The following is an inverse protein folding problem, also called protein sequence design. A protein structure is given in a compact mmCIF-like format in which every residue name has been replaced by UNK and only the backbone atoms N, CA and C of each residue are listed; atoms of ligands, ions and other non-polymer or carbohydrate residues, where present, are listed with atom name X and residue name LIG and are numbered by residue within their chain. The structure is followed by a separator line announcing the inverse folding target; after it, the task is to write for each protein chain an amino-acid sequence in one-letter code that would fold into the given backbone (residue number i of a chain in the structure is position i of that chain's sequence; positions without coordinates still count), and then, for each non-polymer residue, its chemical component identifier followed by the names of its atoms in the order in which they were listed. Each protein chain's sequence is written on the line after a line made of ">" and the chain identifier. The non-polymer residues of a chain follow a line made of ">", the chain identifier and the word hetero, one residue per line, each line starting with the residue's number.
data_IF_140179760781
#
_entry.id   IF_140179760781
#
_cell.length_a   1.000
_cell.length_b   1.000
_cell.length_c   1.000
_cell.angle_alpha   90.00
_cell.angle_beta   90.00
_cell.angle_gamma   90.00
#
_symmetry.space_group_name_H-M   'P 1'
#
loop_
_entity.id
_entity.type
_entity.pdbx_description
1 polymer ?
#
# COMPACT_ATOMS: atom_id res chain seq x y z
N UNK A 1 -16.06 8.54 -3.09
CA UNK A 1 -15.71 8.97 -1.97
C UNK A 1 -13.91 8.80 -1.59
N UNK A 2 -13.50 10.20 -0.80
CA UNK A 2 -12.47 10.37 -0.83
C UNK A 2 -11.79 9.65 0.94
N UNK A 3 -10.56 9.30 0.89
CA UNK A 3 -10.08 9.12 2.67
C UNK A 3 -8.06 9.37 2.16
N UNK A 4 -8.05 9.84 3.08
CA UNK A 4 -6.49 10.00 3.64
C UNK A 4 -5.99 9.26 4.36
N UNK A 5 -4.68 8.88 4.09
CA UNK A 5 -3.80 8.06 5.06
C UNK A 5 -2.31 8.95 5.25
N UNK A 6 -2.47 9.34 6.58
CA UNK A 6 -1.18 10.19 6.92
C UNK A 6 -0.56 9.37 7.80
N UNK A 7 0.73 9.07 6.75
CA UNK A 7 1.73 8.87 7.52
C UNK A 7 2.93 9.46 8.24
N UNK A 8 3.95 9.33 9.35
CA UNK A 8 4.97 9.74 9.58
C UNK A 8 5.84 9.99 8.24
N UNK A 9 6.57 11.38 8.30
CA UNK A 9 7.97 11.29 7.56
C UNK A 9 8.97 10.05 7.34
N UNK A 10 9.27 9.73 8.74
CA UNK A 10 10.14 8.82 9.10
C UNK A 10 9.49 7.36 8.13
N UNK A 11 8.06 7.06 8.36
CA UNK A 11 7.74 5.82 7.86
C UNK A 11 7.47 6.20 6.30
N UNK A 12 7.22 7.01 5.84
CA UNK A 12 7.16 7.49 4.59
C UNK A 12 8.41 6.90 3.65
N UNK A 13 9.82 7.90 4.24
CA UNK A 13 11.28 7.24 4.49
C UNK A 13 11.94 5.94 4.64
N UNK A 14 11.36 5.36 5.19
CA UNK A 14 11.59 3.93 5.26
C UNK A 14 11.44 3.10 3.74
N UNK A 15 9.53 3.47 3.76
CA UNK A 15 8.59 3.15 2.42
C UNK A 15 9.75 2.78 1.34
N UNK A 16 9.82 4.19 1.08
CA UNK A 16 10.61 4.69 0.00
C UNK A 16 12.23 3.94 -0.16
N UNK A 17 12.41 4.03 0.74
CA UNK A 17 13.83 3.72 0.66
C UNK A 17 14.09 1.97 0.25
N UNK A 18 12.81 0.96 0.99
CA UNK A 18 12.76 -0.28 0.59
C UNK A 18 11.62 -0.35 -0.66
N UNK A 19 11.27 0.10 -1.77
CA UNK A 19 10.96 0.33 -2.94
C UNK A 19 12.63 0.01 -3.98
N UNK A 20 13.51 1.03 -3.53
CA UNK A 20 14.66 1.08 -3.92
C UNK A 20 16.01 -0.29 -3.43
N UNK A 21 15.25 -0.77 -2.76
CA UNK A 21 16.29 -2.44 -2.30
C UNK A 21 15.63 -3.56 -3.18
N UNK A 22 16.57 -4.38 -3.23
CA UNK A 22 16.38 -5.86 -3.35
C UNK A 22 16.03 -7.02 -2.34
N UNK A 23 15.38 -7.49 -2.36
CA UNK A 23 14.42 -8.63 -1.08
C UNK A 23 15.67 -9.26 -0.09
N UNK A 24 16.64 -9.40 -0.73
CA UNK A 24 18.04 -9.78 -0.14
C UNK A 24 18.66 -8.59 1.07
N UNK A 25 18.60 -7.76 -0.10
CA UNK A 25 19.08 -6.05 0.91
C UNK A 25 18.38 -6.14 1.86
N UNK A 26 17.09 -6.16 1.38
CA UNK A 26 15.79 -5.56 3.08
C UNK A 26 16.02 -6.59 3.72
N UNK A 27 16.43 -7.90 3.64
CA UNK A 27 16.20 -9.28 4.40
C UNK A 27 17.86 -8.87 5.44
N UNK A 28 19.01 -8.37 4.51
CA UNK A 28 20.03 -8.59 5.97
C UNK A 28 20.00 -6.66 6.28
N UNK A 29 19.11 -5.79 5.82
CA UNK A 29 19.21 -4.88 6.71
C UNK A 29 18.08 -4.40 7.50
N UNK A 30 17.18 -5.13 7.32
CA UNK A 30 15.81 -4.69 8.52
C UNK A 30 15.17 -5.90 8.55
N UNK A 31 15.64 -7.29 8.14
CA UNK A 31 14.83 -8.73 8.68
C UNK A 31 13.46 -8.58 8.01
N UNK A 32 12.95 -7.90 6.85
CA UNK A 32 11.67 -8.58 6.48
C UNK A 32 12.05 -9.22 5.71
N UNK A 33 11.09 -10.20 5.36
CA UNK A 33 11.44 -11.76 4.74
C UNK A 33 10.08 -11.40 3.20
N UNK A 34 10.45 -12.39 2.40
CA UNK A 34 9.65 -12.68 1.04
C UNK A 34 8.22 -12.67 2.27
N UNK A 35 7.28 -11.87 1.08
CA UNK A 35 5.26 -12.28 1.43
C UNK A 35 5.57 -11.20 2.48
N UNK A 36 6.30 -10.59 3.12
CA UNK A 36 5.87 -9.59 4.50
C UNK A 36 5.57 -8.40 3.24
N UNK A 37 3.91 -7.69 4.19
CA UNK A 37 3.59 -6.00 3.70
C UNK A 37 3.75 -5.36 4.61
N UNK A 38 4.13 -4.41 4.07
CA UNK A 38 3.40 -2.75 5.12
C UNK A 38 2.33 -2.19 4.48
N UNK A 39 1.53 -2.63 5.39
CA UNK A 39 -0.03 -2.20 5.00
C UNK A 39 -0.62 -0.99 5.86
N UNK A 40 -1.59 -0.09 4.77
CA UNK A 40 -2.30 0.72 5.55
C UNK A 40 -3.63 0.46 5.02
N UNK A 41 -4.37 0.63 5.91
CA UNK A 41 -6.38 0.36 5.76
C UNK A 41 -6.78 1.68 5.64
N UNK A 42 -7.50 2.22 4.67
CA UNK A 42 -8.26 3.22 4.75
C UNK A 42 -10.15 2.52 5.02
N UNK A 43 -10.39 3.45 5.68
CA UNK A 43 -11.62 2.61 6.15
C UNK A 43 -12.76 3.50 5.40
N UNK A 44 -14.21 3.18 4.86
CA UNK A 44 -14.89 3.71 3.92
C UNK A 44 -16.23 4.09 5.28
N UNK A 45 -17.21 4.90 4.92
CA UNK A 45 -18.51 4.68 6.11
C UNK A 45 -19.20 3.23 5.56
N UNK A 46 -19.23 3.19 4.23
CA UNK A 46 -20.02 2.04 3.64
C UNK A 46 -19.62 0.69 3.85
N UNK A 47 -18.73 0.49 4.76
CA UNK A 47 -18.33 -0.74 5.07
C UNK A 47 -16.95 -1.24 3.64
N UNK A 48 -17.02 -0.34 2.60
CA UNK A 48 -15.37 -0.47 1.61
C UNK A 48 -14.18 -0.54 3.02
N UNK A 49 -13.20 -1.48 2.83
CA UNK A 49 -11.92 -1.04 3.30
C UNK A 49 -10.97 -1.20 2.20
N UNK A 50 -9.90 -0.20 1.82
CA UNK A 50 -9.12 -0.72 0.85
C UNK A 50 -7.60 -0.53 1.82
N UNK A 51 -6.42 -1.26 1.43
CA UNK A 51 -5.25 -1.37 2.04
C UNK A 51 -4.59 -1.33 1.08
N UNK A 52 -3.32 -0.42 1.06
CA UNK A 52 -2.25 0.06 0.39
C UNK A 52 -0.89 -0.60 0.62
N UNK A 53 -0.83 -1.35 0.13
CA UNK A 53 1.11 -2.32 0.24
C UNK A 53 1.80 -2.45 -0.35
N UNK A 54 3.02 -2.62 0.46
CA UNK A 54 4.26 -2.32 -0.06
C UNK A 54 4.61 -3.79 -0.05
N UNK A 55 4.73 -5.05 -0.67
CA UNK A 55 4.85 -6.31 -0.95
C UNK A 55 6.03 -6.52 -0.55
N UNK A 56 7.43 -7.42 -0.05
CA UNK A 56 8.64 -7.86 -0.15
C UNK A 56 8.76 -8.86 -1.00
N UNK A 57 9.61 -8.54 -1.93
CA UNK A 57 9.81 -9.97 -3.04
C UNK A 57 11.08 -10.69 -2.84
N UNK A 58 11.41 -11.75 -3.32
CA UNK A 58 12.82 -12.32 -2.72
C UNK A 58 13.65 -11.62 -3.11
N UNK A 59 14.07 -12.08 -4.63
CA UNK A 59 15.12 -11.66 -5.40
C UNK A 59 15.62 -10.06 -5.83
N UNK A 60 13.80 -9.53 -6.36
CA UNK A 60 13.47 -8.30 -7.09
C UNK A 60 13.11 -7.10 -5.96
N UNK A 61 12.96 -6.16 -6.42
CA UNK A 61 12.68 -5.15 -5.64
C UNK A 61 11.22 -4.95 -5.74
N UNK A 62 11.09 -4.86 -4.32
CA UNK A 62 8.91 -4.78 -3.92
C UNK A 62 8.40 -4.22 -5.13
N UNK A 63 7.74 -4.39 -4.62
CA UNK A 63 6.34 -3.44 -5.82
C UNK A 63 4.88 -2.85 -4.53
N UNK A 64 4.46 -2.06 -5.09
CA UNK A 64 3.06 -1.74 -4.25
C UNK A 64 1.94 -2.17 -4.84
N UNK A 65 0.50 -2.47 -3.99
CA UNK A 65 -0.64 -2.53 -4.19
C UNK A 65 -1.79 -1.78 -3.89
N UNK A 66 -2.87 -1.78 -4.19
CA UNK A 66 -4.09 -1.85 -3.62
C UNK A 66 -4.90 -2.62 -3.46
N UNK A 67 -5.65 -3.09 -2.67
CA UNK A 67 -6.66 -4.06 -2.29
C UNK A 67 -8.26 -3.75 -1.84
N UNK A 68 -8.99 -3.85 -2.38
CA UNK A 68 -10.47 -3.07 -2.01
C UNK A 68 -11.07 -4.37 -1.46
N UNK A 69 -11.20 -4.59 0.09
CA UNK A 69 -12.46 -5.10 0.77
C UNK A 69 -13.85 -4.73 0.96
N UNK A 70 -14.61 -5.46 1.21
CA UNK A 70 -16.05 -5.18 0.87
C UNK A 70 -16.45 -6.06 2.13
N UNK A 71 -16.42 -5.67 3.42
CA UNK A 71 -16.69 -6.56 5.01
C UNK A 71 -16.02 -7.39 4.72
N UNK A 72 -14.79 -6.98 4.92
CA UNK A 72 -13.87 -8.28 5.07
C UNK A 72 -13.48 -8.96 3.37
N UNK A 73 -14.12 -9.26 2.99
CA UNK A 73 -13.95 -10.07 1.75
C UNK A 73 -13.37 -9.19 0.47
N UNK A 74 -12.30 -9.57 0.00
CA UNK A 74 -11.48 -8.92 -1.32
C UNK A 74 -12.36 -9.12 -2.71
N UNK A 75 -12.59 -8.52 -3.36
CA UNK A 75 -13.18 -7.78 -4.50
C UNK A 75 -12.59 -7.25 -5.56
N UNK A 76 -11.28 -6.23 -5.55
CA UNK A 76 -10.43 -6.51 -7.08
C UNK A 76 -8.61 -5.45 -6.21
N UNK A 77 -8.07 -5.44 -7.00
CA UNK A 77 -6.86 -4.80 -6.70
C UNK A 77 -6.34 -3.96 -7.84
N UNK A 78 -5.34 -2.99 -7.56
CA UNK A 78 -4.86 -2.70 -8.53
C UNK A 78 -3.52 -3.36 -9.44
N UNK A 79 -3.21 -3.23 -10.55
CA UNK A 79 -1.98 -3.97 -10.93
C UNK A 79 -0.56 -3.41 -10.29
N UNK A 80 0.23 -4.19 -9.99
CA UNK A 80 1.56 -3.66 -9.17
C UNK A 80 2.14 -1.77 -9.61
N UNK A 81 2.72 -1.33 -8.82
CA UNK A 81 2.80 -0.19 -8.94
C UNK A 81 4.25 -0.15 -7.76
N UNK A 82 5.45 1.23 -8.17
CA UNK A 82 6.38 1.38 -7.64
C UNK A 82 6.35 2.94 -6.73
N UNK A 83 5.12 3.32 -6.56
CA UNK A 83 5.24 4.02 -5.59
C UNK A 83 4.11 3.85 -4.89
N UNK A 84 4.62 4.72 -3.59
CA UNK A 84 3.34 4.12 -1.87
C UNK A 84 2.34 5.23 -1.85
N UNK A 85 3.03 6.63 -2.06
CA UNK A 85 2.20 7.90 -2.10
C UNK A 85 1.31 8.49 -2.99
N UNK A 86 0.28 9.10 -2.79
CA UNK A 86 -0.33 9.95 -3.88
C UNK A 86 -1.63 9.40 -3.78
N UNK A 87 -2.39 9.19 -5.06
CA UNK A 87 -3.79 9.04 -5.92
C UNK A 87 -3.92 7.58 -5.49
N UNK A 88 -4.82 6.93 -5.11
CA UNK A 88 -5.09 5.35 -5.28
C UNK A 88 -6.59 5.12 -5.50
N UNK A 89 -6.87 5.02 -6.66
CA UNK A 89 -8.52 4.53 -7.60
C UNK A 89 -9.29 4.00 -7.78
N UNK A 90 -9.86 3.73 -7.01
CA UNK A 90 -10.81 2.14 -7.81
C UNK A 90 -12.12 2.33 -7.99
N UNK A 91 -12.86 1.68 -8.62
CA UNK A 91 -14.07 2.04 -9.10
C UNK A 91 -14.94 0.66 -8.72
N UNK A 92 -15.95 0.85 -7.91
CA UNK A 92 -16.83 -0.19 -7.51
C UNK A 92 -17.92 -0.40 -7.30
N UNK A 93 -18.78 -0.89 -7.88
CA UNK A 93 -19.89 -1.41 -7.70
C UNK A 93 -20.88 0.26 -8.10
N UNK A 94 -20.12 1.08 -9.50
CA UNK A 94 -20.67 2.42 -9.65
C UNK A 94 -19.88 3.56 -8.92
N UNK A 95 -19.59 3.24 -7.77
CA UNK A 95 -18.72 4.58 -6.80
C UNK A 95 -17.29 4.49 -7.50
N UNK A 96 -16.56 5.56 -7.09
CA UNK A 96 -15.51 5.74 -7.38
C UNK A 96 -15.10 5.82 -5.75
N UNK A 97 -13.59 5.30 -5.58
CA UNK A 97 -13.17 5.18 -4.00
C UNK A 97 -11.82 5.93 -4.53
N UNK A 98 -11.23 6.50 -3.50
CA UNK A 98 -9.81 7.36 -3.66
C UNK A 98 -9.38 7.37 -2.31
N UNK A 99 -8.32 6.86 -2.38
CA UNK A 99 -7.50 7.14 -1.11
C UNK A 99 -6.45 7.90 -1.85
N UNK A 100 -6.03 8.60 -0.57
CA UNK A 100 -4.58 9.86 -0.79
C UNK A 100 -3.70 9.50 0.38
N UNK A 101 -2.28 8.87 -0.03
CA UNK A 101 -1.35 8.52 1.02
C UNK A 101 -0.45 9.64 0.80
N UNK A 102 -0.64 10.34 2.19
CA UNK A 102 1.04 11.71 2.32
C UNK A 102 1.96 11.36 3.05
N UNK A 103 2.36 12.20 3.47
CA UNK A 103 3.49 11.99 4.86
C UNK A 103 3.22 13.39 5.11
N UNK A 104 2.96 13.64 7.23
CA UNK A 104 3.09 14.15 7.64
C UNK A 104 3.68 15.28 7.12
N UNK A 105 3.70 16.85 7.32
CA UNK A 105 4.13 17.96 7.27
C UNK A 105 5.63 18.08 7.80
#
# INVERSE_FOLDING_TARGET
>A
MTQTITLSKKEMDLINNLLGLTGSEIYQKYGYKRDEAITHTAKFPDGIEIDIKLVICEDDTPYTEGVLFQNGCEQTGTEPGYAYDGKWTFHFKGTEYIVIVEAEK
#
